data_IF_786811019809
#
_entry.id   IF_786811019809
#
_cell.length_a   1.000
_cell.length_b   1.000
_cell.length_c   1.000
_cell.angle_alpha   90.00
_cell.angle_beta   90.00
_cell.angle_gamma   90.00
#
_symmetry.space_group_name_H-M   'P 1'
#
loop_
_entity.id
_entity.type
_entity.pdbx_description
1 polymer ?
#
# COMPACT_ATOMS: atom_id res chain seq x y z
N UNK A 1 -7.82 -3.21 -0.16
CA UNK A 1 -7.44 -4.39 -1.23
C UNK A 1 -8.36 -5.53 -1.07
N UNK A 2 -8.33 -6.11 -1.83
CA UNK A 2 -9.01 -7.57 -2.15
C UNK A 2 -8.36 -8.94 -1.79
N UNK A 3 -9.04 -9.37 -0.62
CA UNK A 3 -8.70 -10.61 -0.73
C UNK A 3 -8.00 -11.92 -1.29
N UNK A 4 -6.99 -12.17 -1.40
CA UNK A 4 -6.15 -13.18 -2.42
C UNK A 4 -7.58 -14.19 -2.28
N UNK A 5 -8.02 -15.04 -3.72
CA UNK A 5 -7.76 -16.00 -3.94
C UNK A 5 -7.31 -17.02 -4.48
N UNK A 6 -6.90 -18.19 -4.06
CA UNK A 6 -5.46 -18.93 -4.10
C UNK A 6 -5.39 -19.74 -5.40
N UNK A 7 -6.66 -19.90 -5.89
CA UNK A 7 -6.76 -21.07 -7.20
C UNK A 7 -6.72 -19.61 -8.56
N UNK A 8 -7.22 -18.30 -8.30
CA UNK A 8 -7.23 -17.88 -9.37
C UNK A 8 -5.88 -16.63 -9.53
N UNK A 9 -5.13 -16.19 -8.24
CA UNK A 9 -4.24 -15.16 -7.79
C UNK A 9 -2.80 -15.76 -8.00
N UNK A 10 -2.83 -17.43 -7.78
CA UNK A 10 -1.25 -18.24 -7.75
C UNK A 10 -0.75 -18.49 -8.79
N UNK A 11 0.05 -18.11 -9.93
CA UNK A 11 0.55 -18.56 -11.20
C UNK A 11 2.10 -18.97 -10.85
N UNK A 12 2.48 -20.05 -11.94
CA UNK A 12 3.35 -20.61 -11.95
C UNK A 12 4.27 -19.22 -13.05
N UNK A 13 5.76 -19.25 -12.94
CA UNK A 13 6.56 -18.11 -13.93
C UNK A 13 6.32 -19.04 -15.05
N UNK A 14 6.26 -20.13 -15.52
CA UNK A 14 6.28 -20.95 -16.80
C UNK A 14 4.89 -20.39 -17.52
N UNK A 15 3.72 -20.44 -16.48
CA UNK A 15 2.38 -19.74 -16.94
C UNK A 15 2.00 -18.44 -17.17
N UNK A 16 3.13 -17.62 -16.42
CA UNK A 16 2.75 -16.11 -16.16
C UNK A 16 3.48 -15.48 -17.71
N UNK A 17 5.04 -16.82 -17.92
CA UNK A 17 5.18 -16.13 -19.10
C UNK A 17 4.82 -16.69 -20.56
N UNK A 18 4.20 -17.39 -20.74
CA UNK A 18 3.04 -17.62 -21.88
C UNK A 18 2.08 -17.24 -22.02
N UNK A 19 1.39 -16.31 -20.74
CA UNK A 19 0.34 -15.41 -20.89
C UNK A 19 0.73 -13.92 -20.21
N UNK A 20 1.73 -13.47 -20.82
CA UNK A 20 2.20 -12.09 -20.12
C UNK A 20 0.73 -11.07 -20.08
N UNK A 21 0.49 -11.00 -21.46
CA UNK A 21 -0.43 -9.94 -21.77
C UNK A 21 -2.05 -9.90 -21.04
N UNK A 22 -2.55 -11.56 -21.33
CA UNK A 22 -3.84 -11.38 -20.45
C UNK A 22 -3.83 -11.46 -18.70
N UNK A 23 -2.41 -11.67 -17.96
CA UNK A 23 -2.59 -11.21 -16.78
C UNK A 23 -2.28 -9.81 -16.21
N UNK A 24 -1.99 -9.24 -17.37
CA UNK A 24 -1.59 -7.60 -16.85
C UNK A 24 -3.01 -6.97 -16.99
N UNK A 25 -4.25 -7.67 -18.14
CA UNK A 25 -5.32 -6.80 -18.28
C UNK A 25 -5.94 -8.21 -17.09
N UNK A 26 -5.83 -9.11 -16.73
CA UNK A 26 -6.66 -9.34 -15.60
C UNK A 26 -6.28 -8.37 -14.53
N UNK A 27 -5.18 -8.40 -14.19
CA UNK A 27 -4.76 -7.41 -12.85
C UNK A 27 -5.47 -5.95 -13.31
N UNK A 28 -5.22 -5.60 -14.05
CA UNK A 28 -5.57 -4.05 -14.17
C UNK A 28 -6.84 -4.05 -14.51
N UNK A 29 -8.24 -5.01 -14.78
CA UNK A 29 -9.58 -5.21 -14.95
C UNK A 29 -9.85 -5.23 -13.49
N UNK A 30 -9.44 -6.46 -12.84
CA UNK A 30 -10.45 -6.81 -11.77
C UNK A 30 -9.38 -6.04 -10.20
N UNK A 31 -8.24 -5.37 -10.64
CA UNK A 31 -7.43 -4.81 -9.44
C UNK A 31 -7.22 -5.88 -8.38
N UNK A 32 -7.16 -6.83 -8.63
CA UNK A 32 -6.62 -7.87 -8.09
C UNK A 32 -5.49 -8.24 -8.40
N UNK A 33 -4.43 -8.61 -6.83
CA UNK A 33 -3.08 -9.05 -7.15
C UNK A 33 -2.96 -10.52 -7.82
N UNK A 34 -1.76 -10.31 -8.51
CA UNK A 34 -1.46 -11.99 -9.41
C UNK A 34 0.38 -12.14 -8.32
N UNK A 35 0.09 -12.95 -8.02
CA UNK A 35 1.32 -13.67 -7.30
C UNK A 35 1.75 -14.73 -8.01
N UNK A 36 3.52 -14.41 -8.43
CA UNK A 36 4.14 -15.42 -9.51
C UNK A 36 5.13 -16.25 -8.57
N UNK A 37 5.20 -17.61 -8.88
CA UNK A 37 5.60 -18.56 -8.23
C UNK A 37 6.75 -19.51 -8.76
N UNK A 38 8.02 -19.70 -8.31
CA UNK A 38 8.98 -20.35 -9.21
C UNK A 38 9.75 -21.29 -8.24
N UNK A 39 9.78 -23.15 -8.60
CA UNK A 39 9.54 -23.71 -8.15
C UNK A 39 8.44 -23.94 -6.62
N UNK A 40 7.13 -23.34 -6.49
CA UNK A 40 6.42 -23.68 -5.70
C UNK A 40 6.60 -22.32 -4.51
N UNK A 41 7.74 -22.02 -4.55
CA UNK A 41 7.62 -20.56 -3.92
C UNK A 41 7.32 -19.19 -4.56
N UNK A 42 6.52 -18.65 -3.63
CA UNK A 42 6.23 -17.22 -4.11
C UNK A 42 7.59 -15.90 -4.41
N UNK A 43 7.24 -15.23 -5.53
CA UNK A 43 9.15 -14.84 -5.84
C UNK A 43 8.27 -13.63 -6.36
N UNK A 44 7.25 -13.17 -7.02
CA UNK A 44 6.80 -11.69 -7.42
C UNK A 44 5.30 -11.49 -7.15
N UNK A 45 4.88 -10.52 -7.01
CA UNK A 45 3.62 -9.90 -7.38
C UNK A 45 3.44 -8.70 -8.28
N UNK A 46 2.54 -9.29 -9.05
CA UNK A 46 2.09 -8.45 -10.13
C UNK A 46 0.85 -7.35 -9.28
N UNK A 47 1.10 -6.12 -9.52
CA UNK A 47 -0.22 -4.87 -8.90
C UNK A 47 -0.47 -4.46 -10.43
N UNK A 48 -1.56 -3.63 -10.13
CA UNK A 48 -2.13 -2.63 -11.04
C UNK A 48 -1.40 -1.31 -9.96
N UNK A 49 -1.10 -0.28 -10.95
CA UNK A 49 -0.36 0.47 -10.46
C UNK A 49 -1.45 1.81 -9.61
N UNK A 50 -2.32 1.79 -9.71
CA UNK A 50 -3.58 2.81 -9.03
C UNK A 50 -3.68 2.08 -7.31
N UNK A 51 -3.33 0.35 -7.63
CA UNK A 51 -3.86 0.02 -6.45
C UNK A 51 -2.56 0.22 -5.54
N UNK A 52 -0.75 -0.61 -6.34
CA UNK A 52 0.12 -0.30 -5.39
C UNK A 52 0.28 1.96 -5.20
N UNK A 53 -0.19 2.64 -5.68
CA UNK A 53 -0.21 3.90 -4.91
C UNK A 53 -1.33 4.45 -3.93
N UNK A 54 -2.89 4.06 -3.85
CA UNK A 54 -3.39 3.61 -2.88
C UNK A 54 -3.01 2.61 -1.62
N UNK A 55 -1.92 2.23 -1.90
CA UNK A 55 -1.55 1.43 -0.63
C UNK A 55 -0.34 2.10 -0.06
N UNK A 56 0.41 2.86 -0.88
CA UNK A 56 1.40 3.54 -0.48
C UNK A 56 0.57 4.60 0.53
N UNK A 57 -0.16 5.88 -0.13
CA UNK A 57 -0.99 6.32 0.71
C UNK A 57 -1.71 6.15 1.71
N UNK A 58 -2.05 4.93 1.55
CA UNK A 58 -2.30 4.69 3.37
C UNK A 58 -1.64 4.17 4.20
N UNK A 59 -0.64 3.71 3.84
CA UNK A 59 0.67 3.52 4.90
C UNK A 59 1.15 4.77 5.35
N UNK A 60 1.44 5.84 5.01
CA UNK A 60 1.59 6.97 5.00
C UNK A 60 0.73 8.06 6.15
N UNK A 61 -0.52 8.15 5.34
CA UNK A 61 -1.18 8.03 6.99
C UNK A 61 -1.38 7.34 8.04
N UNK A 62 -1.32 6.09 8.25
CA UNK A 62 -1.29 4.84 9.02
C UNK A 62 -0.25 5.80 9.69
N UNK A 63 1.16 5.47 9.61
CA UNK A 63 2.41 6.21 9.99
C UNK A 63 2.58 7.39 10.78
N UNK A 64 1.86 8.67 9.80
CA UNK A 64 1.57 9.72 10.77
C UNK A 64 0.80 9.55 11.76
N UNK A 65 -0.79 9.08 12.03
CA UNK A 65 -1.50 8.66 12.71
C UNK A 65 -0.65 8.21 13.48
N UNK A 66 0.41 6.71 13.95
CA UNK A 66 1.47 6.20 14.73
C UNK A 66 2.17 7.29 15.67
N UNK A 67 2.70 8.24 15.07
CA UNK A 67 3.78 9.09 14.96
C UNK A 67 3.01 10.18 16.35
N UNK A 68 1.75 10.29 15.74
CA UNK A 68 0.69 11.28 16.59
C UNK A 68 0.45 10.48 17.63
N UNK A 69 -0.34 9.53 17.74
CA UNK A 69 -0.77 8.58 19.12
C UNK A 69 0.28 8.53 20.28
N UNK A 70 1.67 8.24 19.38
CA UNK A 70 3.29 8.28 20.21
C UNK A 70 3.47 9.63 20.68
N UNK A 71 3.56 11.00 20.18
CA UNK A 71 3.52 12.40 20.58
C UNK A 71 2.44 12.91 21.94
N UNK A 72 1.27 12.53 21.42
CA UNK A 72 -0.02 12.29 22.41
C UNK A 72 0.16 11.71 24.03
N UNK A 73 0.82 10.64 23.54
CA UNK A 73 1.48 9.44 24.77
C UNK A 73 2.32 10.60 25.43
N UNK A 74 3.48 10.96 24.76
CA UNK A 74 4.81 11.66 25.72
C UNK A 74 4.00 13.27 25.97
N UNK A 75 2.70 13.78 25.82
CA UNK A 75 2.16 15.21 25.92
C UNK A 75 2.92 15.87 25.20
N UNK A 76 3.01 15.97 24.10
CA UNK A 76 4.05 16.75 22.79
C UNK A 76 2.55 17.46 22.38
N UNK A 77 1.15 17.43 22.17
CA UNK A 77 0.20 18.35 21.92
C UNK A 77 0.86 19.79 22.53
N UNK A 78 0.32 20.63 21.13
CA UNK A 78 0.08 22.38 21.65
C UNK A 78 -1.25 22.48 21.84
N UNK A 79 -1.86 23.48 21.96
CA UNK A 79 -3.24 23.95 22.08
C UNK A 79 -3.24 24.83 20.83
N UNK A 80 -4.36 24.93 19.96
CA UNK A 80 -4.83 26.07 19.01
C UNK A 80 -3.88 27.57 19.47
N UNK A 81 -4.03 27.63 20.56
CA UNK A 81 -4.25 28.90 20.85
C UNK A 81 -2.48 29.43 21.26
N UNK A 82 -1.90 28.49 21.48
CA UNK A 82 -0.09 28.41 21.81
C UNK A 82 0.16 28.45 20.45
N UNK A 83 -0.14 27.45 19.49
CA UNK A 83 0.29 27.28 17.85
C UNK A 83 0.03 28.83 17.34
N UNK A 84 -0.77 29.44 17.32
CA UNK A 84 -1.35 30.84 16.53
C UNK A 84 -0.14 31.92 17.01
N UNK A 85 -0.11 31.65 18.55
CA UNK A 85 1.19 32.62 19.21
C UNK A 85 2.61 32.15 18.54
N UNK A 86 3.24 30.96 18.08
CA UNK A 86 4.29 30.29 17.76
C UNK A 86 4.48 31.10 16.49
N UNK A 87 3.72 31.04 15.28
CA UNK A 87 3.35 31.62 14.08
C UNK A 87 3.57 33.11 14.23
N UNK A 88 2.96 33.80 14.91
CA UNK A 88 2.75 35.33 14.95
C UNK A 88 4.17 35.83 15.65
N UNK A 89 4.74 34.80 15.90
CA UNK A 89 6.44 35.20 16.46
C UNK A 89 7.46 35.69 15.44
N UNK A 90 7.28 34.33 14.24
CA UNK A 90 7.90 33.62 13.18
C UNK A 90 7.72 34.80 12.24
N UNK A 91 7.09 35.71 12.08
CA UNK A 91 6.85 36.78 10.88
C UNK A 91 7.04 37.84 11.55
#
# INVERSE_FOLDING_TARGET
MHKIQLDQDIQPLSEFRSKVAFYFEKVKKTKRPLIITQNGKSTAILLDVSEYQSMIDKLEVIEDIKLAEAQLSQGKEISHKELKKKFARKA
#
